data_IF_087252084382
#
_entry.id   IF_087252084382
#
_cell.length_a   1.000
_cell.length_b   1.000
_cell.length_c   1.000
_cell.angle_alpha   90.00
_cell.angle_beta   90.00
_cell.angle_gamma   90.00
#
_symmetry.space_group_name_H-M   'P 1'
#
loop_
_entity.id
_entity.type
_entity.pdbx_description
1 polymer ?
#
# COMPACT_ATOMS: atom_id res chain seq x y z
N UNK A 1 16.55 4.80 1.78
CA UNK A 1 16.28 3.52 2.35
C UNK A 1 14.90 3.05 2.27
N UNK A 2 14.85 1.86 2.20
CA UNK A 2 13.12 1.99 1.52
C UNK A 2 13.34 0.33 3.30
N UNK A 3 12.42 0.79 3.90
CA UNK A 3 11.88 0.27 5.15
C UNK A 3 11.20 -1.45 5.03
N UNK A 4 11.45 -2.35 5.23
CA UNK A 4 10.58 -3.38 5.53
C UNK A 4 9.48 -3.91 6.79
N UNK A 5 8.47 -3.96 6.62
CA UNK A 5 7.76 -4.56 8.01
C UNK A 5 6.66 -5.61 7.55
N UNK A 6 7.01 -6.58 8.46
CA UNK A 6 6.36 -8.16 8.91
C UNK A 6 5.48 -7.38 9.15
N UNK A 7 4.20 -8.12 8.73
CA UNK A 7 2.50 -7.98 9.62
C UNK A 7 2.40 -8.98 10.74
N UNK A 8 3.10 -9.93 10.48
CA UNK A 8 3.15 -10.54 11.64
C UNK A 8 4.06 -10.51 13.05
N UNK A 9 4.63 -9.48 12.89
CA UNK A 9 5.63 -9.02 13.96
C UNK A 9 4.93 -7.78 14.37
N UNK A 10 3.46 -7.38 14.34
CA UNK A 10 2.39 -6.73 14.55
C UNK A 10 1.69 -7.24 15.61
N UNK A 11 1.41 -5.90 16.79
CA UNK A 11 0.11 -6.64 17.46
C UNK A 11 -1.60 -7.18 16.81
N UNK A 12 -2.01 -7.64 17.59
CA UNK A 12 -2.94 -8.38 16.26
C UNK A 12 -4.32 -7.32 16.23
N UNK A 13 -4.53 -6.20 17.19
CA UNK A 13 -4.94 -4.65 16.41
C UNK A 13 -4.46 -4.27 15.44
N UNK A 14 -2.89 -3.95 15.61
CA UNK A 14 -2.41 -2.89 14.32
C UNK A 14 -2.27 -3.96 12.90
N UNK A 15 -2.25 -5.48 12.70
CA UNK A 15 -1.88 -6.47 11.95
C UNK A 15 -3.19 -6.30 11.27
N UNK A 16 -4.24 -6.71 12.00
CA UNK A 16 -5.61 -6.20 11.39
C UNK A 16 -6.12 -4.81 10.61
N UNK A 17 -6.02 -3.67 11.45
CA UNK A 17 -5.74 -2.73 10.68
C UNK A 17 -5.34 -2.34 9.38
N UNK A 18 -3.97 -2.76 9.39
CA UNK A 18 -3.12 -2.81 8.54
C UNK A 18 -3.56 -3.45 7.16
N UNK A 19 -3.77 -4.68 7.64
CA UNK A 19 -4.16 -5.62 6.50
C UNK A 19 -5.37 -4.96 5.41
N UNK A 20 -6.67 -4.64 6.42
CA UNK A 20 -8.02 -3.60 6.23
C UNK A 20 -7.37 -2.46 5.31
N UNK A 21 -6.40 -1.62 5.74
CA UNK A 21 -6.62 -0.50 4.80
C UNK A 21 -5.18 -0.78 4.07
N UNK A 22 -4.63 -1.82 3.16
CA UNK A 22 -4.32 -2.11 2.34
C UNK A 22 -5.30 -3.26 1.34
N UNK A 23 -6.07 -3.61 1.65
CA UNK A 23 -7.67 -4.28 1.09
C UNK A 23 -8.27 -3.17 0.53
N UNK A 24 -8.32 -2.25 1.18
CA UNK A 24 -9.29 -1.46 0.80
C UNK A 24 -8.41 -0.30 -0.27
N UNK A 25 -7.47 -0.11 -0.34
CA UNK A 25 -6.57 0.99 -1.25
C UNK A 25 -6.49 0.18 -2.20
N UNK A 26 -5.95 -1.04 -1.99
CA UNK A 26 -5.71 -2.36 -3.60
C UNK A 26 -7.51 -2.57 -4.13
N UNK A 27 -8.08 -2.32 -3.91
CA UNK A 27 -9.50 -2.35 -4.55
C UNK A 27 -9.75 -1.21 -4.96
N UNK A 28 -9.58 -0.21 -4.42
CA UNK A 28 -9.82 1.43 -4.84
C UNK A 28 -9.15 1.39 -6.19
N UNK A 29 -7.92 0.74 -5.83
CA UNK A 29 -6.29 1.07 -7.32
C UNK A 29 -7.09 0.29 -8.83
N UNK A 30 -8.01 -1.13 -8.33
CA UNK A 30 -8.18 -1.73 -9.03
C UNK A 30 -10.00 -1.12 -9.85
N UNK A 31 -10.56 -0.52 -8.94
CA UNK A 31 -11.90 0.30 -9.47
C UNK A 31 -11.43 1.35 -10.00
N UNK A 32 -10.38 2.10 -10.02
CA UNK A 32 -9.62 3.70 -10.77
C UNK A 32 -9.26 3.21 -12.14
N UNK A 33 -8.35 1.99 -11.48
CA UNK A 33 -7.88 1.61 -12.94
C UNK A 33 -8.66 0.95 -14.06
N UNK A 34 -10.16 1.13 -14.33
CA UNK A 34 -11.01 0.54 -14.84
C UNK A 34 -12.45 1.58 -14.59
N UNK A 35 -12.33 2.84 -13.89
CA UNK A 35 -13.24 3.55 -13.95
C UNK A 35 -13.41 4.79 -15.12
N UNK A 36 -14.30 4.96 -15.63
CA UNK A 36 -14.06 6.52 -16.58
C UNK A 36 -14.12 7.95 -16.17
N UNK A 37 -14.23 7.55 -14.74
CA UNK A 37 -13.51 8.94 -13.56
C UNK A 37 -12.98 8.69 -12.84
N UNK A 38 -11.60 8.58 -13.15
CA UNK A 38 -10.13 7.91 -12.41
C UNK A 38 -9.90 8.62 -11.30
N UNK A 39 -10.33 9.79 -11.54
CA UNK A 39 -9.67 10.91 -10.45
C UNK A 39 -10.36 11.07 -9.50
N UNK A 40 -11.69 10.80 -9.55
CA UNK A 40 -12.92 10.64 -8.43
C UNK A 40 -12.01 9.96 -6.97
N UNK A 41 -11.09 8.96 -7.61
CA UNK A 41 -10.10 8.05 -6.55
C UNK A 41 -9.34 8.26 -5.40
N UNK A 42 -8.80 9.72 -6.47
CA UNK A 42 -7.29 10.39 -5.58
C UNK A 42 -7.51 10.28 -4.41
N UNK A 43 -8.42 11.36 -3.82
CA UNK A 43 -8.24 11.66 -2.69
C UNK A 43 -8.40 10.40 -1.09
N UNK A 44 -9.44 9.59 -2.12
CA UNK A 44 -9.62 8.29 -0.90
C UNK A 44 -8.29 7.69 -1.01
N UNK A 45 -7.67 7.49 -1.97
CA UNK A 45 -6.29 6.61 -2.27
C UNK A 45 -5.14 7.07 -1.37
N UNK A 46 -4.92 8.91 -1.81
CA UNK A 46 -3.96 9.29 -0.93
C UNK A 46 -4.36 9.10 0.74
N UNK A 47 -5.99 9.35 1.10
CA UNK A 47 -6.11 9.05 2.69
C UNK A 47 -5.46 7.80 3.18
N UNK A 48 -5.98 6.16 1.93
CA UNK A 48 -5.30 5.15 2.56
C UNK A 48 -3.84 4.95 2.62
N UNK A 49 -3.00 5.75 1.75
CA UNK A 49 -1.75 6.06 1.81
C UNK A 49 -0.98 7.10 3.04
N UNK A 50 -2.06 7.70 3.71
CA UNK A 50 -1.49 8.49 4.85
C UNK A 50 -1.80 7.41 6.08
N UNK A 51 -2.96 6.91 6.06
CA UNK A 51 -3.36 6.07 7.36
C UNK A 51 -2.09 4.96 7.37
N UNK A 52 -2.02 4.09 6.45
CA UNK A 52 -1.04 3.40 6.49
C UNK A 52 0.17 3.57 6.69
N UNK A 53 0.80 5.19 6.14
CA UNK A 53 1.93 5.24 7.17
C UNK A 53 2.25 5.73 8.25
N UNK A 54 0.58 6.22 8.63
CA UNK A 54 0.72 6.43 10.00
C UNK A 54 0.27 5.33 10.89
N UNK A 55 -0.39 4.56 10.72
CA UNK A 55 -0.08 2.89 11.25
C UNK A 55 1.55 2.34 11.87
N UNK A 56 2.16 2.44 10.31
CA UNK A 56 3.22 2.05 10.62
C UNK A 56 4.73 2.93 11.34
N UNK A 57 4.37 4.23 11.67
CA UNK A 57 5.04 5.24 12.05
C UNK A 57 6.21 5.80 11.08
N UNK A 58 6.21 5.84 9.54
CA UNK A 58 7.20 6.66 8.86
C UNK A 58 6.83 7.57 7.97
N UNK A 59 7.77 8.39 7.36
CA UNK A 59 8.07 8.83 6.38
C UNK A 59 8.81 8.19 5.34
N UNK A 60 9.38 7.54 5.62
CA UNK A 60 10.51 6.71 4.38
C UNK A 60 9.34 5.74 3.67
N UNK A 61 10.25 5.27 2.47
CA UNK A 61 9.37 4.42 1.19
C UNK A 61 9.95 2.65 2.20
N UNK A 62 8.81 2.12 1.66
CA UNK A 62 8.51 0.56 2.81
C UNK A 62 7.80 0.04 1.99
N UNK A 63 8.17 -1.11 2.44
CA UNK A 63 7.48 -2.44 2.21
C UNK A 63 6.64 -3.16 2.92
N UNK A 64 5.56 -3.60 2.90
CA UNK A 64 4.53 -4.30 4.26
C UNK A 64 4.78 -6.18 3.13
N UNK A 65 4.69 -6.90 4.19
CA UNK A 65 4.68 -8.32 3.75
C UNK A 65 3.95 -9.00 4.58
N UNK A 66 4.09 -10.47 4.33
CA UNK A 66 2.92 -11.26 5.07
C UNK A 66 4.01 -13.10 4.72
N UNK A 67 5.09 -13.04 6.00
CA UNK A 67 6.11 -13.60 5.28
C UNK A 67 6.63 -13.24 4.45
N UNK A 68 6.73 -14.16 3.13
CA UNK A 68 6.70 -14.56 2.08
C UNK A 68 6.16 -13.34 1.17
N UNK A 69 5.23 -13.01 1.34
CA UNK A 69 4.22 -12.48 0.77
C UNK A 69 4.30 -10.80 0.29
N UNK A 70 4.33 -10.44 -0.82
CA UNK A 70 4.37 -8.80 -0.69
C UNK A 70 3.14 -8.54 -0.47
N UNK A 71 2.44 -7.58 0.19
CA UNK A 71 1.47 -6.95 0.83
C UNK A 71 1.07 -5.57 -0.44
N UNK A 72 2.31 -5.23 0.08
CA UNK A 72 2.14 -3.53 -0.23
C UNK A 72 3.42 -2.91 -0.63
N UNK A 73 3.99 -2.01 -1.37
CA UNK A 73 5.06 -1.54 -1.66
C UNK A 73 4.54 0.12 -1.60
N UNK A 74 5.31 1.29 -1.06
CA UNK A 74 5.16 3.08 -0.89
C UNK A 74 5.10 3.22 -2.18
N UNK A 75 6.40 2.46 -2.97
CA UNK A 75 6.79 3.41 -4.41
C UNK A 75 6.38 2.43 -5.35
N UNK A 76 6.27 3.25 -6.61
CA UNK A 76 6.01 2.46 -7.48
C UNK A 76 7.58 1.88 -7.85
N UNK A 77 7.80 0.64 -7.99
CA UNK A 77 8.68 -0.09 -9.26
C UNK A 77 8.55 0.39 -10.47
N UNK A 78 9.54 1.48 -10.98
CA UNK A 78 9.42 1.73 -12.62
C UNK A 78 9.35 0.82 -13.07
N UNK A 79 8.53 0.09 -13.70
CA UNK A 79 8.47 -1.23 -14.59
C UNK A 79 9.31 -0.70 -16.18
N UNK A 80 11.03 -0.86 -15.56
CA UNK A 80 11.52 -0.60 -16.83
C UNK A 80 11.03 -1.40 -18.54
N UNK A 81 10.07 -0.57 -18.60
CA UNK A 81 9.79 -1.30 -19.85
C UNK A 81 10.44 -0.69 -20.99
N UNK A 82 11.90 -0.87 -20.88
CA UNK A 82 12.78 -0.85 -22.40
C UNK A 82 14.11 -1.82 -22.12
N UNK A 83 13.66 -3.22 -22.34
CA UNK A 83 14.83 -3.52 -23.24
C UNK A 83 14.56 -4.81 -23.70
N UNK A 84 13.81 -4.82 -24.68
CA UNK A 84 14.05 -5.52 -26.08
C UNK A 84 14.12 -4.99 -27.69
#
# INVERSE_FOLDING_TARGET
MVKTFDVNSLSERKRFELKLQIALLNNALKIQSMSPHPEKYDEYINERHTIIRSILNTTADFIVKDGDNILYKSFNEIMDKNSK
#
